data_IF_715047196169
#
_entry.id   IF_715047196169
#
_cell.length_a   1.000
_cell.length_b   1.000
_cell.length_c   1.000
_cell.angle_alpha   90.00
_cell.angle_beta   90.00
_cell.angle_gamma   90.00
#
_symmetry.space_group_name_H-M   'P 1'
#
loop_
_entity.id
_entity.type
_entity.pdbx_description
1 polymer ?
#
# COMPACT_ATOMS: atom_id res chain seq x y z
N UNK A 1 -0.11 27.65 -6.77
CA UNK A 1 -0.03 26.57 -7.83
C UNK A 1 1.16 26.04 -7.79
N UNK A 2 1.24 25.10 -7.11
CA UNK A 2 2.03 24.22 -7.15
C UNK A 2 2.61 23.28 -8.70
N UNK A 3 3.36 23.46 -9.20
CA UNK A 3 3.56 22.84 -10.59
C UNK A 3 3.64 20.97 -10.21
N UNK A 4 3.45 20.19 -11.13
CA UNK A 4 3.63 18.44 -10.96
C UNK A 4 5.06 18.85 -12.10
N UNK A 5 6.29 18.68 -11.64
CA UNK A 5 7.04 18.48 -12.67
C UNK A 5 7.07 16.70 -12.18
N UNK A 6 7.36 16.68 -13.64
CA UNK A 6 6.89 15.20 -14.64
C UNK A 6 8.13 14.34 -13.98
N UNK A 7 7.61 12.52 -13.33
CA UNK A 7 8.52 11.72 -13.44
C UNK A 7 9.23 12.04 -14.33
N UNK A 8 10.73 12.01 -14.11
CA UNK A 8 11.86 11.71 -14.66
C UNK A 8 12.20 10.33 -13.61
N UNK A 9 12.48 9.50 -14.48
CA UNK A 9 12.89 7.78 -13.93
C UNK A 9 14.08 7.70 -13.58
N UNK A 10 14.15 8.26 -12.10
CA UNK A 10 15.40 8.47 -11.71
C UNK A 10 15.92 6.63 -11.42
N UNK A 11 16.84 6.05 -12.21
CA UNK A 11 17.47 4.73 -12.13
C UNK A 11 17.79 4.39 -11.23
N UNK A 12 16.70 4.61 -9.68
CA UNK A 12 17.26 4.05 -8.86
C UNK A 12 18.07 1.63 -9.36
N UNK A 13 18.91 1.79 -8.52
CA UNK A 13 19.50 0.27 -8.58
C UNK A 13 19.02 -0.94 -7.82
N UNK A 14 18.13 0.15 -6.90
CA UNK A 14 17.84 -0.79 -5.32
C UNK A 14 16.75 -0.01 -5.09
N UNK A 15 16.08 -0.69 -4.31
CA UNK A 15 14.32 -0.07 -3.57
C UNK A 15 14.19 -0.54 -2.35
N UNK A 16 13.97 0.55 -1.55
CA UNK A 16 13.67 0.13 -0.46
C UNK A 16 12.66 -0.01 0.03
N UNK A 17 12.12 -1.12 0.80
CA UNK A 17 11.05 -1.69 1.46
C UNK A 17 10.29 -0.57 2.59
N UNK A 18 8.58 -0.33 2.41
CA UNK A 18 8.69 0.61 3.28
C UNK A 18 8.12 0.55 5.00
N UNK A 19 8.51 -0.93 5.05
CA UNK A 19 8.09 -1.15 6.28
C UNK A 19 9.11 -1.78 7.38
N UNK A 20 10.67 -2.23 6.57
CA UNK A 20 11.60 -2.56 7.34
C UNK A 20 12.81 -1.63 6.69
N UNK A 21 12.39 -0.98 6.23
CA UNK A 21 13.47 -0.72 5.25
C UNK A 21 14.94 -1.52 4.81
N UNK A 22 14.35 -2.71 4.52
CA UNK A 22 15.93 -3.72 3.84
C UNK A 22 15.94 -2.80 2.28
N UNK A 23 16.50 -3.52 1.60
CA UNK A 23 17.04 -3.20 0.11
C UNK A 23 17.21 -4.29 -0.56
N UNK A 24 15.80 -3.40 -1.45
CA UNK A 24 15.48 -4.70 -2.43
C UNK A 24 15.93 -4.70 -4.36
N UNK A 25 16.07 -5.70 -4.68
CA UNK A 25 15.82 -5.67 -6.17
C UNK A 25 14.31 -4.82 -7.02
N UNK A 26 14.81 -4.00 -8.57
CA UNK A 26 13.41 -3.38 -8.45
C UNK A 26 12.27 -3.89 -8.88
N UNK A 27 12.60 -5.43 -8.85
CA UNK A 27 11.49 -5.83 -9.91
C UNK A 27 10.84 -7.17 -9.00
N UNK A 28 11.65 -6.73 -7.54
CA UNK A 28 11.35 -7.73 -5.97
C UNK A 28 9.44 -7.42 -6.20
N UNK A 29 8.82 -8.55 -6.22
CA UNK A 29 7.41 -7.91 -5.83
C UNK A 29 7.14 -8.15 -4.06
N UNK A 30 7.73 -9.13 -3.80
CA UNK A 30 8.06 -9.09 -2.52
C UNK A 30 8.78 -9.12 -1.46
N UNK A 31 8.71 -8.13 -0.05
CA UNK A 31 10.17 -7.87 0.37
C UNK A 31 10.63 -9.50 0.80
N UNK A 32 12.15 -9.53 1.03
CA UNK A 32 12.63 -10.58 1.62
C UNK A 32 12.58 -10.77 3.33
N UNK A 33 12.29 -9.87 3.76
CA UNK A 33 12.74 -9.59 5.24
C UNK A 33 11.13 -9.79 5.29
N UNK A 34 10.68 -8.88 5.34
CA UNK A 34 9.07 -8.89 6.23
C UNK A 34 7.97 -9.52 5.37
N UNK A 35 8.28 -9.81 4.42
CA UNK A 35 7.45 -10.56 3.48
C UNK A 35 5.85 -9.96 2.82
N UNK A 36 6.32 -8.33 2.83
CA UNK A 36 5.58 -7.36 2.72
C UNK A 36 5.49 -7.30 1.13
N UNK A 37 4.23 -7.28 0.60
CA UNK A 37 4.05 -7.20 -0.97
C UNK A 37 4.40 -5.87 -1.14
N UNK A 38 5.36 -5.37 -1.78
CA UNK A 38 5.84 -4.33 -2.14
C UNK A 38 5.84 -3.95 -4.18
N UNK A 39 5.51 -2.32 -4.19
CA UNK A 39 5.04 -2.31 -5.88
C UNK A 39 5.97 -1.58 -6.30
N UNK A 40 5.93 -0.80 -7.29
CA UNK A 40 6.64 -0.43 -8.25
C UNK A 40 7.72 1.20 -7.34
N UNK A 41 9.20 1.52 -7.37
CA UNK A 41 9.73 1.95 -6.91
C UNK A 41 9.04 3.36 -7.16
N UNK A 42 9.14 4.45 -5.88
CA UNK A 42 8.46 5.61 -5.59
C UNK A 42 9.16 6.60 -5.57
N UNK A 43 8.83 8.00 -6.33
CA UNK A 43 10.00 9.04 -6.89
C UNK A 43 11.34 9.00 -5.90
N UNK A 44 11.14 8.73 -3.97
CA UNK A 44 11.73 9.05 -3.41
C UNK A 44 12.94 7.51 -3.16
N UNK A 45 12.95 6.72 -4.27
CA UNK A 45 13.54 5.43 -3.46
C UNK A 45 13.00 4.43 -3.31
N UNK A 46 11.62 4.84 -2.26
CA UNK A 46 10.76 3.90 -1.26
C UNK A 46 9.90 2.78 -2.41
N UNK A 47 9.78 1.29 -2.21
CA UNK A 47 8.45 0.85 -2.67
C UNK A 47 7.24 1.33 -2.34
N UNK A 48 6.45 1.65 -3.36
CA UNK A 48 4.84 1.55 -3.50
C UNK A 48 4.27 0.80 -2.55
N UNK A 49 3.46 1.22 -1.28
CA UNK A 49 2.00 0.27 -0.73
C UNK A 49 1.56 -0.35 -1.68
N UNK A 50 0.98 -1.82 -1.75
CA UNK A 50 0.22 -2.18 -2.72
C UNK A 50 -1.39 -2.11 -2.13
N UNK A 51 -2.25 -1.81 -2.52
CA UNK A 51 -3.93 -1.17 -2.40
C UNK A 51 -4.35 -2.48 -1.70
N UNK A 52 -4.00 -3.06 -0.27
CA UNK A 52 -5.05 -3.57 0.63
C UNK A 52 -6.39 -3.99 0.19
N UNK A 53 -7.13 -4.45 -1.01
CA UNK A 53 -8.17 -4.45 -1.00
C UNK A 53 -9.19 -5.42 -0.06
N UNK A 54 -8.23 -6.15 -0.02
CA UNK A 54 -8.92 -7.47 1.67
C UNK A 54 -9.23 -6.44 2.62
N UNK A 55 -8.36 -5.42 3.05
CA UNK A 55 -9.05 -5.11 4.48
C UNK A 55 -10.01 -4.22 4.26
N UNK A 56 -10.07 -3.29 3.15
CA UNK A 56 -11.19 -2.56 3.02
C UNK A 56 -12.47 -3.31 2.95
N UNK A 57 -12.42 -4.54 2.16
CA UNK A 57 -13.63 -5.47 2.21
C UNK A 57 -14.16 -6.13 3.57
N UNK A 58 -13.15 -6.04 4.27
CA UNK A 58 -13.17 -6.71 6.12
C UNK A 58 -13.64 -5.36 6.91
N UNK A 59 -13.60 -3.97 6.55
CA UNK A 59 -13.84 -2.68 6.74
C UNK A 59 -15.33 -2.35 6.67
N UNK A 60 -15.75 -2.59 5.24
CA UNK A 60 -16.88 -2.37 4.55
C UNK A 60 -17.87 -3.45 5.32
N UNK A 61 -17.77 -4.80 5.34
CA UNK A 61 -18.62 -5.69 5.92
C UNK A 61 -19.07 -5.68 6.93
N UNK A 62 -17.51 -5.46 7.85
CA UNK A 62 -17.90 -5.19 9.53
C UNK A 62 -18.65 -3.92 9.95
N UNK A 63 -19.06 -2.82 8.93
CA UNK A 63 -19.51 -1.42 9.08
C UNK A 63 -20.93 -2.01 8.53
N UNK A 64 -20.95 -2.54 7.58
CA UNK A 64 -22.67 -3.15 7.21
C UNK A 64 -23.25 -4.08 8.36
N UNK A 65 -22.51 -4.93 8.76
CA UNK A 65 -23.33 -5.78 9.95
C UNK A 65 -23.67 -4.85 10.90
N UNK A 66 -22.43 -3.94 11.55
CA UNK A 66 -22.50 -3.11 12.31
C UNK A 66 -23.75 -2.37 12.52
N UNK A 67 -24.14 -1.53 11.11
CA UNK A 67 -25.30 -0.91 10.76
C UNK A 67 -26.72 -1.75 10.75
N UNK A 68 -26.48 -2.58 10.30
CA UNK A 68 -27.79 -4.15 10.42
C UNK A 68 -28.01 -4.06 11.87
N UNK A 69 -27.11 -4.23 12.41
CA UNK A 69 -27.43 -4.86 13.67
C UNK A 69 -28.02 -3.52 14.59
N UNK A 70 -27.78 -2.53 14.65
CA UNK A 70 -28.25 -1.42 15.15
C UNK A 70 -29.51 -0.76 14.82
N UNK A 71 -29.84 -1.05 13.26
CA UNK A 71 -31.35 -0.95 12.49
C UNK A 71 -32.05 -1.83 13.29
N UNK A 72 -31.80 -3.37 13.81
CA UNK A 72 -32.58 -4.25 13.44
C UNK A 72 -32.91 -4.01 15.54
N UNK A 73 -32.17 -3.32 16.25
CA UNK A 73 -31.73 -2.98 17.59
C UNK A 73 -33.44 -1.99 17.58
N UNK A 74 -33.07 -0.87 16.77
CA UNK A 74 -33.89 0.33 17.30
C UNK A 74 -35.15 0.40 16.57
N UNK A 75 -35.31 -0.51 15.51
CA UNK A 75 -36.42 -0.06 14.81
C UNK A 75 -36.87 -2.18 14.30
#
# INVERSE_FOLDING_TARGET
MFKRKNAEKINFKHKRCPECFAILKLDATACIECNTKVGKVDHVGLAKRPFNWKAYLAFILASALFAAYIWKVFF
#
